data_IF_997352106490
#
_entry.id   IF_997352106490
#
_cell.length_a   1.000
_cell.length_b   1.000
_cell.length_c   1.000
_cell.angle_alpha   90.00
_cell.angle_beta   90.00
_cell.angle_gamma   90.00
#
_symmetry.space_group_name_H-M   'P 1'
#
loop_
_entity.id
_entity.type
_entity.pdbx_description
1 polymer ?
#
# COMPACT_ATOMS: atom_id res chain seq x y z
N UNK A 1 14.84 -13.48 14.53
CA UNK A 1 13.61 -13.77 15.05
C UNK A 1 13.20 -12.82 13.26
N UNK A 2 12.42 -13.39 12.29
CA UNK A 2 12.30 -12.84 11.29
C UNK A 2 11.12 -11.21 11.46
N UNK A 3 11.86 -10.46 10.76
CA UNK A 3 11.30 -9.14 11.48
C UNK A 3 10.03 -8.73 9.95
N UNK A 4 8.76 -9.80 10.74
CA UNK A 4 7.93 -9.52 9.72
C UNK A 4 7.32 -8.18 9.92
N UNK A 5 7.24 -7.42 8.80
CA UNK A 5 6.39 -6.21 8.28
C UNK A 5 4.97 -6.48 7.91
N UNK A 6 4.30 -5.82 7.74
CA UNK A 6 2.52 -6.17 7.52
C UNK A 6 2.19 -6.84 6.79
N UNK A 7 2.39 -8.61 6.69
CA UNK A 7 1.81 -8.95 5.92
C UNK A 7 0.51 -8.58 4.89
N UNK A 8 0.53 -8.59 3.28
CA UNK A 8 -0.44 -8.59 3.01
C UNK A 8 -1.34 -9.63 3.13
N UNK A 9 -2.76 -9.29 2.91
CA UNK A 9 -3.33 -10.87 3.00
C UNK A 9 -3.41 -11.74 2.00
N UNK A 10 -2.78 -11.69 0.83
CA UNK A 10 -2.42 -12.54 0.10
C UNK A 10 -1.11 -13.43 0.46
N UNK A 11 -0.17 -12.85 1.19
CA UNK A 11 0.94 -13.23 1.71
C UNK A 11 0.16 -13.88 3.14
N UNK A 12 -0.41 -13.70 4.07
CA UNK A 12 -1.05 -14.55 5.23
C UNK A 12 -1.82 -15.80 4.26
N UNK A 13 -2.46 -15.57 3.36
CA UNK A 13 -3.20 -16.94 2.59
C UNK A 13 -2.04 -17.50 2.19
N UNK A 14 -1.72 -17.22 0.93
CA UNK A 14 -0.76 -18.14 0.48
C UNK A 14 0.52 -18.77 1.30
N UNK A 15 0.60 -18.26 2.17
CA UNK A 15 2.12 -18.56 3.65
C UNK A 15 1.04 -19.64 4.85
N UNK A 16 0.64 -19.13 5.32
CA UNK A 16 -0.12 -20.11 6.27
C UNK A 16 -1.58 -20.77 6.50
N UNK A 17 -2.48 -20.14 5.58
CA UNK A 17 -3.62 -20.57 5.24
C UNK A 17 -4.22 -21.50 4.13
N UNK A 18 -3.43 -21.20 3.31
CA UNK A 18 -4.02 -22.19 1.60
C UNK A 18 -4.25 -23.69 2.31
N UNK A 19 -3.23 -24.20 3.20
CA UNK A 19 -3.28 -25.88 3.59
C UNK A 19 -3.67 -25.62 4.82
N UNK A 20 -4.64 -26.00 5.36
CA UNK A 20 -4.56 -26.30 7.19
C UNK A 20 -4.73 -27.62 7.39
N UNK A 21 -4.42 -28.17 8.56
CA UNK A 21 -4.09 -29.81 8.72
C UNK A 21 -4.21 -30.61 7.19
N UNK A 22 -3.71 -30.36 6.52
CA UNK A 22 -3.70 -31.14 5.05
C UNK A 22 -4.98 -30.76 4.26
N UNK A 23 -5.78 -29.91 4.52
CA UNK A 23 -7.05 -29.45 3.87
C UNK A 23 -6.55 -28.63 3.03
N UNK A 24 -6.79 -27.98 1.55
CA UNK A 24 -6.66 -27.23 0.72
C UNK A 24 -7.85 -25.84 0.87
N UNK A 25 -7.68 -25.01 1.08
CA UNK A 25 -9.08 -23.74 1.21
C UNK A 25 -8.56 -22.56 -0.03
N UNK A 26 -9.66 -22.64 -0.94
CA UNK A 26 -9.62 -21.26 -1.47
C UNK A 26 -9.83 -19.86 -0.80
N UNK A 27 -9.34 -18.95 -1.34
CA UNK A 27 -9.00 -17.70 -0.63
C UNK A 27 -10.54 -16.88 0.07
N UNK A 28 -11.88 -17.15 -0.90
CA UNK A 28 -12.39 -16.65 -0.57
C UNK A 28 -13.33 -17.65 0.69
N UNK A 29 -13.18 -18.99 0.99
CA UNK A 29 -13.30 -19.80 1.53
C UNK A 29 -12.96 -19.26 3.09
N UNK A 30 -11.15 -18.96 2.86
CA UNK A 30 -10.26 -18.14 4.23
C UNK A 30 -11.51 -17.09 4.51
N UNK A 31 -11.57 -16.08 3.65
CA UNK A 31 -12.41 -15.08 3.94
C UNK A 31 -13.41 -15.13 4.91
N UNK A 32 -14.57 -16.26 4.37
CA UNK A 32 -15.57 -16.15 4.96
C UNK A 32 -15.44 -17.43 6.34
N UNK A 33 -14.59 -18.26 6.79
CA UNK A 33 -13.72 -18.76 7.93
C UNK A 33 -13.07 -17.56 8.78
N UNK A 34 -12.42 -16.55 8.45
CA UNK A 34 -11.96 -15.16 8.86
C UNK A 34 -13.40 -14.80 9.95
N UNK A 35 -14.48 -14.96 8.95
CA UNK A 35 -15.45 -13.70 9.41
C UNK A 35 -16.34 -14.67 10.61
N UNK A 36 -16.41 -16.06 10.58
CA UNK A 36 -16.87 -17.11 11.62
C UNK A 36 -16.49 -17.14 12.39
N UNK A 37 -14.86 -16.90 12.56
CA UNK A 37 -14.12 -16.83 14.00
C UNK A 37 -14.12 -15.94 14.67
N UNK A 38 -14.67 -14.61 14.09
CA UNK A 38 -14.80 -13.33 14.16
C UNK A 38 -16.24 -13.11 14.84
N UNK A 39 -17.28 -13.90 14.76
CA UNK A 39 -18.33 -14.59 15.43
C UNK A 39 -19.35 -13.34 14.44
N UNK A 40 -19.24 -13.32 13.18
CA UNK A 40 -19.95 -12.48 12.38
C UNK A 40 -21.22 -13.52 11.62
N UNK A 41 -22.13 -12.56 11.67
CA UNK A 41 -23.10 -13.46 11.16
C UNK A 41 -23.26 -13.53 9.65
N UNK A 42 -24.05 -14.43 8.97
CA UNK A 42 -24.14 -14.51 7.07
C UNK A 42 -24.59 -13.42 6.86
N UNK A 43 -25.19 -12.50 7.27
CA UNK A 43 -25.98 -11.29 6.52
C UNK A 43 -24.64 -10.02 6.54
N UNK A 44 -23.75 -9.79 8.00
CA UNK A 44 -22.82 -9.05 7.93
C UNK A 44 -21.41 -9.64 7.09
N UNK A 45 -21.39 -11.10 6.78
CA UNK A 45 -20.39 -11.36 5.55
C UNK A 45 -20.93 -11.19 4.31
N UNK A 46 -22.11 -11.73 3.70
CA UNK A 46 -22.59 -11.26 3.18
C UNK A 46 -22.50 -9.64 2.32
N UNK A 47 -22.79 -8.46 3.30
CA UNK A 47 -22.71 -7.18 3.08
C UNK A 47 -21.40 -7.08 3.12
N UNK A 48 -20.40 -7.24 3.79
CA UNK A 48 -18.66 -7.14 3.62
C UNK A 48 -17.91 -7.93 2.71
N UNK A 49 -18.26 -8.84 1.91
CA UNK A 49 -18.22 -9.45 0.74
C UNK A 49 -18.29 -9.14 -0.58
N UNK A 50 -19.57 -8.10 -0.28
CA UNK A 50 -20.67 -7.99 -1.60
C UNK A 50 -21.50 -8.91 -2.16
N UNK A 51 -21.95 -9.92 -1.98
CA UNK A 51 -22.83 -11.36 -2.47
C UNK A 51 -23.84 -11.34 -1.84
N UNK A 52 -24.19 -12.19 -2.50
CA UNK A 52 -26.10 -12.36 -1.56
C UNK A 52 -25.71 -13.75 -0.15
N UNK A 53 -26.52 -13.61 0.93
CA UNK A 53 -26.56 -13.97 2.04
C UNK A 53 -26.43 -15.74 1.48
N UNK A 54 -27.22 -16.03 0.69
CA UNK A 54 -27.29 -17.16 0.16
C UNK A 54 -26.19 -17.98 -0.21
N UNK A 55 -25.04 -16.87 -1.05
CA UNK A 55 -24.23 -17.73 -1.78
C UNK A 55 -22.59 -18.00 -0.37
N UNK A 56 -22.88 -16.89 0.39
CA UNK A 56 -22.19 -17.06 1.94
C UNK A 56 -23.22 -18.27 2.58
N UNK A 57 -23.81 -18.75 2.50
CA UNK A 57 -24.05 -20.30 3.46
C UNK A 57 -23.51 -21.17 2.59
N UNK A 58 -24.03 -21.41 1.20
CA UNK A 58 -23.66 -22.29 -0.24
C UNK A 58 -21.58 -22.26 0.47
N UNK A 59 -21.24 -21.04 0.70
CA UNK A 59 -19.74 -20.91 1.15
C UNK A 59 -19.14 -21.81 2.42
N UNK A 60 -20.20 -21.44 3.33
CA UNK A 60 -20.68 -22.33 4.25
C UNK A 60 -20.19 -24.07 4.47
N UNK A 61 -21.73 -24.19 3.56
CA UNK A 61 -21.84 -25.50 3.43
C UNK A 61 -20.56 -26.15 2.65
N UNK A 62 -19.91 -25.57 1.79
CA UNK A 62 -18.73 -26.35 1.44
C UNK A 62 -17.87 -26.44 2.26
N UNK A 63 -17.45 -25.37 3.11
CA UNK A 63 -16.45 -25.42 4.14
C UNK A 63 -16.78 -26.61 5.18
N UNK A 64 -17.82 -26.72 5.68
CA UNK A 64 -18.38 -28.16 6.37
C UNK A 64 -18.37 -29.53 5.63
N UNK A 65 -18.39 -29.53 4.29
CA UNK A 65 -18.10 -30.83 3.52
C UNK A 65 -17.23 -31.14 3.50
N UNK A 66 -15.90 -30.25 3.26
CA UNK A 66 -14.46 -30.08 2.84
C UNK A 66 -14.04 -30.83 4.24
N UNK A 67 -14.50 -30.02 5.64
CA UNK A 67 -14.14 -30.45 7.31
C UNK A 67 -15.44 -31.30 7.66
N UNK A 68 -15.88 -32.40 6.83
CA UNK A 68 -16.50 -33.29 7.51
C UNK A 68 -17.21 -32.95 8.68
N UNK A 69 -17.48 -31.78 8.78
CA UNK A 69 -18.22 -31.21 10.01
C UNK A 69 -20.19 -30.51 9.63
N UNK A 70 -20.72 -30.75 10.57
CA UNK A 70 -22.16 -30.12 10.50
C UNK A 70 -22.37 -28.58 11.14
N UNK A 71 -21.41 -28.33 12.13
CA UNK A 71 -22.19 -27.06 12.24
C UNK A 71 -20.70 -25.71 12.19
N UNK A 72 -21.25 -24.46 12.46
CA UNK A 72 -20.13 -23.20 12.42
C UNK A 72 -18.83 -23.18 13.53
N UNK A 73 -19.84 -23.79 14.48
CA UNK A 73 -18.67 -24.05 16.11
C UNK A 73 -17.70 -25.23 15.64
N UNK A 74 -18.02 -25.88 14.57
CA UNK A 74 -16.92 -26.91 14.55
C UNK A 74 -15.80 -26.46 13.39
N UNK A 75 -16.11 -25.45 12.71
CA UNK A 75 -15.26 -24.73 11.76
C UNK A 75 -14.45 -24.27 12.30
N UNK A 76 -14.76 -23.09 14.25
CA UNK A 76 -14.31 -22.52 14.53
C UNK A 76 -12.99 -23.56 15.83
N UNK A 77 -13.60 -25.08 16.04
CA UNK A 77 -12.95 -25.76 16.84
C UNK A 77 -11.94 -26.20 16.18
N UNK A 78 -12.07 -26.89 14.25
CA UNK A 78 -11.20 -27.17 13.81
C UNK A 78 -9.71 -25.89 13.17
N UNK A 79 -10.08 -24.71 13.32
CA UNK A 79 -9.19 -23.80 13.50
C UNK A 79 -8.54 -23.95 14.65
N UNK A 80 -9.03 -23.28 15.81
CA UNK A 80 -8.70 -23.65 17.07
C UNK A 80 -7.55 -24.85 16.75
N UNK A 81 -8.14 -25.99 16.72
CA UNK A 81 -6.83 -27.46 16.58
C UNK A 81 -5.76 -27.36 16.27
N UNK A 82 -6.09 -26.63 14.84
CA UNK A 82 -4.51 -26.70 13.77
C UNK A 82 -3.87 -25.44 14.62
N UNK A 83 -4.23 -24.58 15.35
CA UNK A 83 -2.87 -23.82 15.62
C UNK A 83 -3.15 -22.79 15.09
N UNK A 84 -4.21 -22.88 14.00
CA UNK A 84 -3.73 -21.54 13.31
C UNK A 84 -4.97 -20.01 13.64
N UNK A 85 -5.77 -19.82 14.65
CA UNK A 85 -6.56 -18.95 14.95
C UNK A 85 -6.17 -18.01 14.99
N UNK A 86 -5.37 -17.77 15.81
CA UNK A 86 -4.54 -15.92 15.74
C UNK A 86 -3.88 -15.49 14.51
N UNK A 87 -3.31 -16.14 13.37
CA UNK A 87 -2.78 -15.86 11.80
C UNK A 87 -4.48 -15.72 11.08
N UNK A 88 -5.70 -16.53 11.79
CA UNK A 88 -6.72 -16.20 10.98
C UNK A 88 -7.47 -14.91 11.30
N UNK A 89 -7.39 -14.44 12.68
CA UNK A 89 -7.41 -12.99 13.31
C UNK A 89 -6.88 -12.29 12.78
N UNK A 90 -5.44 -12.55 12.21
CA UNK A 90 -4.53 -11.24 11.65
C UNK A 90 -5.23 -10.98 10.35
N UNK A 91 -5.83 -12.22 9.61
CA UNK A 91 -6.38 -12.14 8.19
C UNK A 91 -7.62 -11.68 8.58
N UNK A 92 -8.34 -11.39 9.50
CA UNK A 92 -9.90 -10.95 9.27
C UNK A 92 -9.13 -9.24 9.45
N UNK A 93 -8.56 -8.80 10.41
CA UNK A 93 -8.04 -7.42 10.53
C UNK A 93 -7.51 -7.35 9.25
N UNK A 94 -6.59 -7.56 8.27
CA UNK A 94 -6.20 -6.86 7.05
C UNK A 94 -7.45 -7.29 6.47
N UNK A 95 -8.52 -8.32 6.17
CA UNK A 95 -9.66 -7.59 5.55
C UNK A 95 -9.87 -6.65 5.44
N UNK A 96 -10.38 -6.23 6.95
CA UNK A 96 -10.86 -5.05 7.67
C UNK A 96 -10.22 -3.50 6.90
N UNK A 97 -9.17 -3.48 7.20
CA UNK A 97 -8.07 -2.68 6.85
C UNK A 97 -8.38 -2.74 5.42
N UNK A 98 -8.34 -3.35 4.55
CA UNK A 98 -8.22 -3.14 3.63
C UNK A 98 -9.48 -2.54 2.84
N UNK A 99 -10.80 -2.99 3.44
CA UNK A 99 -12.08 -2.02 3.50
C UNK A 99 -12.35 -0.51 3.29
N UNK A 100 -11.51 -0.59 4.89
CA UNK A 100 -11.53 1.23 5.68
C UNK A 100 -10.54 1.92 4.73
N UNK A 101 -9.59 0.92 3.66
CA UNK A 101 -8.61 1.88 3.03
C UNK A 101 -9.00 2.10 1.51
N UNK A 102 -9.77 1.14 0.94
CA UNK A 102 -10.80 0.81 -0.21
C UNK A 102 -11.83 1.95 0.19
N UNK A 103 -12.45 2.01 0.83
CA UNK A 103 -13.49 3.47 1.38
C UNK A 103 -13.22 4.16 1.36
N UNK A 104 -11.87 4.89 1.90
CA UNK A 104 -10.93 5.79 1.89
C UNK A 104 -10.41 6.67 0.28
N UNK A 105 -10.18 5.84 -0.11
CA UNK A 105 -9.59 6.04 -1.62
C UNK A 105 -10.86 6.69 -2.78
N UNK A 106 -12.51 5.94 -2.26
CA UNK A 106 -13.61 6.24 -3.28
C UNK A 106 -13.88 7.66 -2.18
N UNK A 107 -13.59 7.89 -1.17
CA UNK A 107 -14.14 9.09 -0.98
C UNK A 107 -13.05 10.74 -1.28
N UNK A 108 -11.47 10.44 -1.73
CA UNK A 108 -10.61 10.71 -2.28
C UNK A 108 -11.31 10.92 -3.61
N UNK A 109 -11.09 10.20 -4.39
CA UNK A 109 -12.05 10.00 -5.66
C UNK A 109 -13.13 10.92 -5.84
N UNK A 110 -14.16 10.98 -5.57
CA UNK A 110 -14.86 12.18 -4.88
C UNK A 110 -14.20 13.94 -5.06
N UNK A 111 -13.57 13.71 -4.07
CA UNK A 111 -12.94 15.36 -4.63
C UNK A 111 -12.28 15.71 -5.32
N UNK A 112 -11.66 14.51 -6.57
CA UNK A 112 -10.54 14.33 -7.17
C UNK A 112 -11.19 14.95 -8.48
N UNK A 113 -12.38 14.27 -8.80
CA UNK A 113 -13.03 14.40 -9.91
C UNK A 113 -13.13 16.26 -10.51
N UNK A 114 -13.31 17.42 -9.88
CA UNK A 114 -13.05 18.45 -10.04
C UNK A 114 -11.07 19.11 -10.59
N UNK A 115 -10.67 18.28 -10.24
CA UNK A 115 -9.10 18.20 -10.60
C UNK A 115 -8.45 17.46 -11.53
N UNK A 116 -9.05 16.57 -11.84
CA UNK A 116 -8.50 15.10 -12.58
C UNK A 116 -7.15 15.59 -12.74
N UNK A 117 -5.94 15.46 -11.68
CA UNK A 117 -4.57 15.44 -11.63
C UNK A 117 -3.79 14.29 -12.85
N UNK A 118 -3.38 14.96 -12.76
CA UNK A 118 -1.98 13.93 -14.22
C UNK A 118 -1.03 13.93 -13.77
N UNK A 119 -0.60 12.60 -12.90
CA UNK A 119 0.59 11.99 -12.76
C UNK A 119 1.46 11.16 -13.75
N UNK A 120 2.74 11.92 -13.93
CA UNK A 120 3.31 10.98 -13.94
C UNK A 120 4.58 10.05 -13.45
N UNK A 121 4.52 9.16 -13.54
CA UNK A 121 5.47 7.23 -12.70
C UNK A 121 6.77 7.42 -13.52
N UNK A 122 8.07 7.97 -13.16
CA UNK A 122 9.27 7.60 -13.84
C UNK A 122 9.88 6.71 -13.43
N UNK A 123 10.31 5.78 -13.89
CA UNK A 123 11.21 4.20 -13.57
C UNK A 123 12.18 4.99 -13.98
N UNK A 124 13.35 4.83 -12.80
CA UNK A 124 14.93 5.31 -12.92
C UNK A 124 15.29 3.42 -13.08
N UNK A 125 14.52 2.64 -12.68
CA UNK A 125 15.24 1.37 -12.80
C UNK A 125 15.11 0.30 -14.10
N UNK A 126 16.03 0.38 -14.54
CA UNK A 126 16.48 -0.78 -15.53
C UNK A 126 16.80 -2.67 -15.55
N UNK A 127 17.02 -2.48 -14.58
CA UNK A 127 17.08 -4.15 -14.38
C UNK A 127 16.55 -4.32 -12.53
N UNK A 128 16.00 -5.59 -12.68
CA UNK A 128 14.97 -6.28 -11.27
C UNK A 128 13.55 -6.22 -11.51
N UNK A 129 12.92 -6.46 -11.95
CA UNK A 129 11.37 -6.34 -12.60
C UNK A 129 10.43 -7.05 -11.76
N UNK A 130 10.36 -8.09 -11.13
CA UNK A 130 9.72 -8.82 -10.75
C UNK A 130 9.16 -8.33 -9.36
N UNK A 131 9.54 -8.40 -8.45
CA UNK A 131 8.58 -7.58 -6.98
C UNK A 131 8.58 -6.43 -7.09
N UNK A 132 8.81 -5.44 -7.96
CA UNK A 132 8.61 -3.78 -8.21
C UNK A 132 7.83 -3.81 -9.20
N UNK A 133 7.32 -4.43 -10.01
CA UNK A 133 6.29 -5.13 -10.65
C UNK A 133 5.11 -5.33 -9.74
N UNK A 134 5.04 -5.95 -8.91
CA UNK A 134 4.11 -6.14 -8.08
C UNK A 134 3.15 -4.90 -6.91
N UNK A 135 4.01 -4.20 -6.77
CA UNK A 135 4.10 -3.26 -5.53
C UNK A 135 3.90 -2.14 -6.79
N UNK A 136 3.93 -1.95 -7.48
CA UNK A 136 3.69 -0.71 -8.59
C UNK A 136 2.66 -1.34 -9.83
N UNK A 137 2.14 -2.45 -9.97
CA UNK A 137 0.65 -2.76 -10.05
C UNK A 137 -0.45 -2.66 -9.06
N UNK A 138 0.05 -3.29 -8.31
CA UNK A 138 -0.82 -2.20 -7.18
C UNK A 138 -1.42 -0.93 -6.84
N UNK A 139 -0.22 -0.35 -6.52
CA UNK A 139 -0.25 1.62 -6.52
C UNK A 139 -0.75 1.47 -7.81
N UNK A 140 -0.44 1.60 -8.97
CA UNK A 140 -1.26 1.61 -10.31
C UNK A 140 -2.77 1.62 -10.25
N UNK A 141 -3.22 0.29 -9.37
CA UNK A 141 -5.01 0.41 -9.36
C UNK A 141 -5.39 0.95 -8.09
N UNK A 142 -4.70 0.89 -7.27
CA UNK A 142 -5.29 2.38 -6.33
C UNK A 142 -5.14 3.44 -6.97
N UNK A 143 -4.39 4.20 -7.31
CA UNK A 143 -4.45 5.57 -8.19
C UNK A 143 -5.22 5.66 -9.21
N UNK A 144 -5.47 4.96 -9.98
CA UNK A 144 -6.88 4.58 -10.87
C UNK A 144 -7.64 4.85 -10.11
N UNK A 145 -8.07 3.81 -9.18
CA UNK A 145 -9.19 4.29 -8.36
C UNK A 145 -9.53 5.48 -7.67
N UNK A 146 -8.99 6.08 -7.63
CA UNK A 146 -8.89 7.43 -6.71
C UNK A 146 -9.32 8.23 -8.19
N UNK A 147 -8.97 8.21 -9.58
CA UNK A 147 -9.25 8.62 -11.09
C UNK A 147 -7.92 9.84 -10.81
N UNK A 148 -6.92 9.56 -10.58
CA UNK A 148 -5.71 10.22 -11.22
C UNK A 148 -5.16 9.53 -12.57
N UNK A 149 -4.97 10.27 -13.24
CA UNK A 149 -4.59 10.06 -14.93
C UNK A 149 -3.10 9.71 -14.92
N UNK A 150 -2.71 8.64 -15.12
CA UNK A 150 -1.38 7.89 -15.13
C UNK A 150 -0.57 8.03 -16.29
N UNK A 151 0.43 8.43 -16.16
CA UNK A 151 1.31 8.20 -17.42
C UNK A 151 2.68 6.99 -16.83
N UNK A 152 3.19 6.32 -17.48
CA UNK A 152 4.45 5.76 -17.23
C UNK A 152 5.43 6.01 -18.49
N UNK A 153 6.63 6.66 -17.84
CA UNK A 153 8.06 6.63 -18.44
C UNK A 153 9.25 5.97 -17.87
N UNK A 154 9.94 5.51 -18.53
CA UNK A 154 11.34 5.70 -18.82
C UNK A 154 11.91 6.71 -18.18
N UNK A 155 12.96 6.86 -17.71
CA UNK A 155 13.82 8.25 -17.29
C UNK A 155 14.11 8.72 -18.94
N UNK A 156 14.87 7.88 -19.56
CA UNK A 156 15.31 8.66 -21.27
C UNK A 156 13.70 8.94 -22.10
N UNK A 157 12.58 8.55 -21.83
CA UNK A 157 11.34 8.98 -22.62
C UNK A 157 10.48 10.26 -21.61
N UNK A 158 11.20 10.54 -20.40
CA UNK A 158 10.55 11.67 -19.69
C UNK A 158 11.58 12.49 -19.66
N UNK A 159 12.74 12.33 -20.16
CA UNK A 159 13.67 13.48 -20.75
C UNK A 159 13.28 14.24 -22.26
N UNK A 160 13.24 13.32 -23.21
CA UNK A 160 12.90 13.99 -24.17
C UNK A 160 11.55 14.22 -24.42
N UNK A 161 10.56 14.33 -23.21
CA UNK A 161 9.27 15.12 -22.94
C UNK A 161 9.22 16.32 -22.53
N UNK A 162 10.44 16.77 -21.48
CA UNK A 162 10.58 18.22 -20.85
C UNK A 162 10.82 19.23 -21.95
N UNK A 163 10.88 18.94 -23.16
CA UNK A 163 10.48 19.67 -23.85
C UNK A 163 10.10 20.26 -25.09
N UNK A 164 8.61 19.70 -24.27
CA UNK A 164 7.26 19.41 -25.10
C UNK A 164 6.02 20.14 -24.49
N UNK A 165 5.79 21.18 -23.94
CA UNK A 165 5.57 21.50 -22.73
C UNK A 165 3.42 21.41 -22.80
N UNK A 166 3.08 20.98 -23.95
CA UNK A 166 1.65 21.38 -24.26
C UNK A 166 0.17 20.72 -22.93
N UNK A 167 1.27 19.43 -22.40
CA UNK A 167 0.36 18.90 -21.20
C UNK A 167 1.19 18.21 -20.22
N UNK A 168 1.63 19.20 -18.91
CA UNK A 168 2.33 19.67 -18.25
C UNK A 168 1.85 18.51 -16.95
N UNK A 169 2.55 17.25 -16.24
CA UNK A 169 1.87 16.84 -15.44
C UNK A 169 2.19 17.83 -13.84
N UNK A 170 0.73 17.68 -13.33
CA UNK A 170 0.55 18.15 -12.30
C UNK A 170 1.43 17.69 -10.95
N UNK A 171 1.74 16.26 -11.04
CA UNK A 171 2.79 15.60 -10.32
C UNK A 171 3.97 14.81 -10.94
N UNK A 172 5.19 14.63 -10.45
CA UNK A 172 5.75 13.26 -10.91
C UNK A 172 6.45 12.70 -10.24
N UNK A 173 6.47 11.68 -9.88
CA UNK A 173 6.89 10.66 -8.79
C UNK A 173 8.06 9.88 -9.42
N UNK A 174 9.23 9.99 -9.05
CA UNK A 174 10.79 9.83 -9.24
C UNK A 174 10.61 7.67 -8.93
N UNK A 175 10.52 6.66 -9.39
CA UNK A 175 10.69 5.52 -8.71
C UNK A 175 12.37 5.35 -8.79
N UNK A 176 12.65 5.33 -7.49
CA UNK A 176 14.48 4.74 -6.86
C UNK A 176 13.98 3.53 -5.95
N UNK A 177 15.16 2.73 -6.39
CA UNK A 177 15.73 1.37 -5.51
C UNK A 177 16.67 1.58 -4.68
N UNK A 178 17.01 1.28 -3.49
CA UNK A 178 18.03 0.81 -2.27
C UNK A 178 18.98 0.81 -3.40
N UNK A 179 19.18 0.40 -4.12
CA UNK A 179 20.73 -0.10 -5.27
C UNK A 179 20.38 1.05 -5.89
N UNK A 180 19.70 2.12 -6.68
CA UNK A 180 20.06 2.66 -7.37
C UNK A 180 20.57 3.93 -6.33
N UNK A 181 20.14 4.35 -5.15
CA UNK A 181 21.03 5.12 -3.95
C UNK A 181 22.07 4.76 -3.80
N UNK A 182 22.77 3.90 -3.59
CA UNK A 182 23.83 3.47 -3.34
C UNK A 182 24.76 3.64 -4.61
N UNK A 183 23.93 3.83 -5.90
CA UNK A 183 24.86 4.03 -7.11
C UNK A 183 25.17 5.73 -7.21
N UNK A 184 24.43 6.69 -6.15
CA UNK A 184 24.17 7.94 -6.12
C UNK A 184 25.57 8.15 -5.46
N UNK A 185 26.59 7.01 -4.62
CA UNK A 185 28.26 7.50 -3.92
C UNK A 185 28.22 6.55 -4.79
N UNK A 186 30.26 7.18 -4.86
CA UNK A 186 31.12 6.79 -5.95
C UNK A 186 32.11 5.71 -5.13
N UNK A 187 31.52 4.61 -5.73
CA UNK A 187 32.25 3.41 -4.84
C UNK A 187 33.03 2.82 -6.27
N UNK A 188 34.35 3.10 -6.49
CA UNK A 188 35.43 3.21 -8.01
C UNK A 188 35.32 3.54 -9.27
N UNK A 189 36.41 4.29 -8.99
CA UNK A 189 36.78 4.36 -10.74
C UNK A 189 36.20 3.47 -11.29
N UNK A 190 35.81 3.50 -12.74
CA UNK A 190 35.40 2.89 -13.83
C UNK A 190 34.22 2.06 -14.17
N UNK A 191 33.19 2.79 -13.33
CA UNK A 191 31.36 2.48 -13.58
C UNK A 191 31.00 3.68 -14.19
N UNK A 192 30.00 3.23 -15.17
CA UNK A 192 29.05 4.49 -16.26
C UNK A 192 28.63 5.02 -15.04
N UNK A 193 28.81 6.88 -14.83
CA UNK A 193 28.40 7.86 -14.00
C UNK A 193 26.79 7.88 -14.79
N UNK A 194 26.17 7.45 -14.87
CA UNK A 194 24.94 7.38 -15.41
C UNK A 194 23.51 6.72 -14.46
N UNK A 195 22.97 7.50 -13.65
CA UNK A 195 21.84 7.24 -13.82
C UNK A 195 21.09 8.08 -12.92
N UNK A 196 21.33 8.49 -11.27
CA UNK A 196 20.73 9.93 -10.90
C UNK A 196 21.07 10.98 -10.57
N UNK A 197 22.64 11.63 -10.95
CA UNK A 197 22.90 12.68 -11.21
C UNK A 197 22.31 13.05 -12.23
N UNK A 198 21.85 12.75 -13.67
CA UNK A 198 21.15 12.86 -14.47
C UNK A 198 19.58 13.38 -13.52
N UNK A 199 19.11 12.54 -13.08
CA UNK A 199 17.56 12.51 -12.53
C UNK A 199 17.69 13.65 -11.89
N UNK A 200 18.39 14.31 -10.68
CA UNK A 200 18.59 15.33 -10.19
C UNK A 200 18.36 17.17 -11.14
N UNK A 201 19.61 16.54 -12.45
CA UNK A 201 19.68 17.69 -12.93
C UNK A 201 18.43 17.86 -13.99
N UNK A 202 17.84 16.80 -14.04
CA UNK A 202 16.61 17.02 -14.66
C UNK A 202 15.68 17.48 -13.95
N UNK A 203 15.06 17.13 -12.96
CA UNK A 203 14.00 17.99 -11.48
C UNK A 203 14.81 19.29 -11.63
N UNK A 204 15.54 19.67 -11.24
CA UNK A 204 16.48 20.59 -11.35
C UNK A 204 16.08 21.99 -12.41
N UNK A 205 15.97 20.71 -13.58
CA UNK A 205 16.20 22.11 -14.95
C UNK A 205 14.66 22.19 -14.98
N UNK A 206 13.96 21.30 -14.90
CA UNK A 206 12.10 21.54 -14.47
C UNK A 206 11.74 22.00 -13.39
N UNK A 207 12.10 22.09 -12.33
CA UNK A 207 11.71 23.13 -11.87
C UNK A 207 11.85 24.33 -11.80
N UNK A 208 13.26 24.83 -12.75
CA UNK A 208 13.44 26.39 -13.29
C UNK A 208 12.58 26.65 -14.66
N UNK A 209 11.44 25.43 -14.66
CA UNK A 209 10.98 25.60 -15.98
C UNK A 209 9.76 25.76 -15.80
N UNK A 210 8.89 25.33 -14.97
CA UNK A 210 7.86 25.18 -14.21
C UNK A 210 7.56 25.30 -12.78
N UNK A 211 6.81 26.24 -12.19
CA UNK A 211 6.77 26.74 -10.86
C UNK A 211 5.61 26.05 -10.50
N UNK A 212 4.82 25.18 -11.27
CA UNK A 212 3.66 24.42 -10.54
C UNK A 212 4.01 22.65 -10.54
N UNK A 213 4.65 22.50 -11.30
CA UNK A 213 5.08 21.36 -11.22
C UNK A 213 5.88 20.62 -9.78
N UNK A 214 5.33 19.66 -8.96
CA UNK A 214 5.54 18.94 -7.90
C UNK A 214 5.92 17.75 -7.81
N UNK A 215 7.06 16.93 -7.47
CA UNK A 215 7.55 16.08 -7.61
C UNK A 215 7.92 15.27 -6.17
N UNK A 216 8.20 14.11 -6.34
CA UNK A 216 8.01 13.46 -5.24
C UNK A 216 8.97 11.72 -5.45
N UNK A 217 10.01 11.45 -4.91
CA UNK A 217 10.64 10.18 -4.70
C UNK A 217 10.22 9.15 -3.70
N UNK A 218 10.14 7.94 -5.02
CA UNK A 218 9.24 6.94 -4.37
C UNK A 218 9.95 6.21 -3.74
N UNK A 219 10.75 5.80 -2.58
CA UNK A 219 11.85 5.08 -2.78
C UNK A 219 11.70 3.83 -2.07
N UNK A 220 12.22 2.00 -3.11
CA UNK A 220 11.64 1.05 -2.75
C UNK A 220 12.93 0.38 -2.38
N UNK A 221 12.14 -0.53 -1.15
CA UNK A 221 12.83 -1.20 -0.52
C UNK A 221 14.59 -1.03 0.19
N UNK A 222 14.53 0.68 0.49
CA UNK A 222 15.66 0.86 0.97
C UNK A 222 16.10 0.09 1.99
N UNK A 223 17.59 -0.12 2.10
CA UNK A 223 17.81 -0.81 3.56
C UNK A 223 18.02 0.48 4.77
N UNK A 224 17.91 0.24 5.95
CA UNK A 224 18.28 1.80 6.49
C UNK A 224 19.25 2.33 6.60
N UNK A 225 20.41 1.48 6.92
CA UNK A 225 21.79 1.93 6.56
C UNK A 225 22.15 2.71 5.53
N UNK A 226 21.79 3.02 4.50
CA UNK A 226 21.48 3.71 3.28
C UNK A 226 20.81 5.17 4.01
N UNK A 227 21.79 6.04 3.73
CA UNK A 227 21.18 7.37 3.79
C UNK A 227 19.92 7.86 2.72
N UNK A 228 19.45 8.53 3.12
CA UNK A 228 18.93 9.71 1.85
C UNK A 228 19.58 11.37 1.31
N UNK A 229 20.31 11.03 0.17
CA UNK A 229 20.92 12.33 -0.33
C UNK A 229 19.95 13.71 0.19
N UNK A 230 20.83 14.51 0.76
CA UNK A 230 20.10 16.00 0.64
C UNK A 230 19.24 15.98 -0.04
N UNK A 231 19.74 15.70 -1.34
CA UNK A 231 19.27 16.32 -2.92
C UNK A 231 17.57 15.50 -2.63
N UNK A 232 17.49 14.35 -2.48
CA UNK A 232 16.29 13.72 -2.40
C UNK A 232 15.60 14.54 -1.23
N UNK A 233 15.86 14.97 0.27
CA UNK A 233 15.44 15.48 0.90
C UNK A 233 14.71 16.54 0.85
N UNK A 234 15.41 17.32 0.09
CA UNK A 234 14.86 19.08 -0.04
C UNK A 234 13.80 18.83 -1.37
N UNK A 235 13.33 17.59 -1.89
CA UNK A 235 12.63 17.59 -2.75
C UNK A 235 11.23 17.26 -2.35
N UNK A 236 11.88 16.30 -1.62
CA UNK A 236 10.85 15.55 -0.90
C UNK A 236 10.32 13.69 -1.38
N UNK A 237 10.30 12.76 -0.21
CA UNK A 237 10.11 11.37 -0.83
C UNK A 237 9.38 10.84 0.02
N UNK A 238 8.96 9.81 -0.20
CA UNK A 238 8.02 8.51 0.36
C UNK A 238 8.59 7.52 0.53
N UNK A 239 8.98 6.64 1.28
CA UNK A 239 9.43 5.35 1.71
C UNK A 239 8.22 4.08 1.19
N UNK A 240 9.18 3.12 0.48
CA UNK A 240 8.33 2.03 0.49
C UNK A 240 9.19 0.34 1.15
N UNK A 241 9.03 0.77 1.93
CA UNK A 241 10.01 -0.44 2.79
C UNK A 241 8.74 -1.84 3.29
N UNK A 242 9.32 -3.00 3.15
CA UNK A 242 8.64 -4.32 4.10
C UNK A 242 8.19 -3.85 5.36
N UNK A 243 9.01 -3.04 5.89
CA UNK A 243 8.59 -2.69 7.59
C UNK A 243 7.65 -1.97 7.50
N UNK A 244 7.31 -1.18 6.49
CA UNK A 244 6.26 0.26 6.26
C UNK A 244 4.72 -0.35 6.00
N UNK A 245 4.00 0.47 6.53
CA UNK A 245 2.40 0.04 6.74
C UNK A 245 1.86 0.12 4.62
N UNK A 246 2.03 -0.65 4.13
CA UNK A 246 1.68 -0.31 2.36
C UNK A 246 0.22 1.12 2.13
N UNK A 247 -0.97 1.02 3.14
CA UNK A 247 -1.84 1.88 2.90
C UNK A 247 -1.66 3.02 3.27
N UNK A 248 -0.56 3.05 4.20
CA UNK A 248 0.08 4.68 4.86
C UNK A 248 0.69 4.93 4.01
N UNK A 249 1.73 4.48 3.09
CA UNK A 249 2.74 4.84 2.07
C UNK A 249 1.81 5.39 0.84
N UNK A 250 0.38 4.75 0.65
CA UNK A 250 -0.03 4.81 -0.20
C UNK A 250 -0.97 6.45 -0.25
N UNK A 251 -1.48 6.79 1.03
CA UNK A 251 -1.82 7.47 1.60
C UNK A 251 -1.03 8.91 1.65
N UNK A 252 -0.16 8.35 2.21
CA UNK A 252 1.05 9.90 1.65
C UNK A 252 1.27 10.22 0.60
N UNK A 253 1.64 9.05 -0.17
CA UNK A 253 1.43 9.83 -1.94
C UNK A 253 0.54 10.52 -2.70
N UNK A 254 -1.02 10.43 -1.85
CA UNK A 254 -1.95 10.75 -2.48
C UNK A 254 -1.85 12.29 -2.23
N UNK A 255 -1.53 12.68 -0.86
CA UNK A 255 -1.28 13.72 -0.45
C UNK A 255 -0.30 14.71 -1.19
N UNK A 256 0.74 13.99 -1.17
CA UNK A 256 1.49 15.18 -1.72
C UNK A 256 1.75 15.03 -3.56
N UNK A 257 0.21 14.24 -4.51
CA UNK A 257 0.64 14.17 -5.50
C UNK A 257 -1.16 14.97 -5.84
N UNK A 258 -1.79 15.07 -4.88
CA UNK A 258 -3.06 15.91 -4.49
C UNK A 258 -3.29 16.86 -3.66
N UNK A 259 -2.04 17.66 -3.94
CA UNK A 259 -1.37 18.82 -2.65
C UNK A 259 -2.94 20.15 -2.25
N UNK A 260 -3.75 19.87 -3.59
CA UNK A 260 -4.43 21.09 -3.75
C UNK A 260 -5.51 20.72 -2.55
N UNK A 261 -5.53 19.34 -2.41
CA UNK A 261 -7.04 18.62 -1.60
C UNK A 261 -6.46 18.26 -0.30
N UNK A 262 -7.45 18.77 0.73
CA UNK A 262 -7.45 18.75 1.80
C UNK A 262 -7.76 17.46 1.97
N UNK A 263 -6.64 16.44 2.46
CA UNK A 263 -7.23 14.90 2.91
C UNK A 263 -6.62 14.48 4.46
N UNK A 264 -6.57 16.08 4.91
CA UNK A 264 -6.18 15.52 6.16
C UNK A 264 -7.31 14.38 7.15
N UNK A 265 -8.32 14.99 7.08
CA UNK A 265 -9.70 14.45 7.62
C UNK A 265 -9.75 12.87 7.16
N UNK A 266 -9.48 12.85 5.50
CA UNK A 266 -9.76 11.46 5.69
C UNK A 266 -8.33 10.35 5.66
N UNK A 267 -7.80 11.13 5.96
CA UNK A 267 -6.25 10.31 6.60
C UNK A 267 -6.26 10.47 8.29
N UNK A 268 -6.88 11.16 8.91
CA UNK A 268 -7.06 10.90 10.39
C UNK A 268 -8.17 9.77 10.80
N UNK A 269 -9.08 9.96 10.00
CA UNK A 269 -10.87 8.41 9.73
C UNK A 269 -9.75 7.75 9.63
N UNK A 270 -9.48 7.40 8.71
CA UNK A 270 -8.57 5.81 8.14
C UNK A 270 -7.23 5.40 9.50
N UNK A 271 -6.46 6.14 10.20
CA UNK A 271 -6.17 6.44 10.94
C UNK A 271 -6.56 5.37 12.12
N UNK A 272 -7.78 5.92 12.73
CA UNK A 272 -8.91 6.05 13.51
C UNK A 272 -9.06 4.55 13.53
N UNK A 273 -9.43 4.29 12.20
CA UNK A 273 -10.38 2.76 11.92
C UNK A 273 -8.86 1.38 12.14
N UNK A 274 -8.06 2.09 11.48
CA UNK A 274 -6.55 0.92 11.86
C UNK A 274 -6.38 0.68 12.77
N UNK A 275 -6.25 1.78 14.31
CA UNK A 275 -6.25 1.30 15.41
C UNK A 275 -7.14 0.91 16.32
N UNK A 276 -8.14 1.02 16.07
CA UNK A 276 -9.88 0.54 16.46
C UNK A 276 -9.46 -0.95 16.00
N UNK A 277 -8.75 -1.12 15.15
CA UNK A 277 -9.64 -3.04 13.82
C UNK A 277 -7.93 -3.13 14.85
N UNK A 278 -6.74 -3.09 14.50
CA UNK A 278 -5.26 -3.78 15.32
C UNK A 278 -5.46 -3.42 16.89
N UNK A 279 -6.01 -2.74 17.21
CA UNK A 279 -5.80 -2.52 19.33
C UNK A 279 -4.49 -1.67 19.03
N UNK A 280 -4.44 -0.83 20.69
CA UNK A 280 -2.95 0.25 20.37
C UNK A 280 -1.83 -0.44 20.65
N UNK A 281 -1.56 -1.65 20.36
CA UNK A 281 -0.14 -2.65 20.92
C UNK A 281 0.54 -2.54 19.92
N UNK A 282 1.49 -1.42 20.45
CA UNK A 282 3.26 -1.31 20.22
C UNK A 282 4.13 -2.57 18.95
N UNK A 283 2.98 -2.80 18.07
CA UNK A 283 4.05 -2.86 16.72
C UNK A 283 4.03 -1.91 15.68
N UNK A 284 3.05 -1.34 15.68
CA UNK A 284 2.91 -0.15 14.94
C UNK A 284 4.03 0.98 14.90
N UNK A 285 5.13 1.04 14.03
CA UNK A 285 5.95 1.98 14.28
C UNK A 285 5.42 3.56 13.79
N UNK A 286 4.62 4.02 14.24
CA UNK A 286 3.95 5.45 14.14
C UNK A 286 4.68 6.27 14.12
N UNK A 287 6.15 6.32 14.81
CA UNK A 287 7.38 7.04 14.77
C UNK A 287 7.66 7.25 13.64
N UNK A 288 7.45 7.07 12.16
CA UNK A 288 7.89 8.01 11.03
C UNK A 288 6.98 8.77 10.44
N UNK A 289 5.80 9.37 11.34
CA UNK A 289 4.80 10.12 10.40
C UNK A 289 4.65 11.10 11.33
N UNK A 290 4.96 12.25 11.16
CA UNK A 290 4.94 13.85 12.00
C UNK A 290 3.52 13.98 12.11
N UNK A 291 2.69 13.78 11.28
CA UNK A 291 1.68 14.12 11.19
C UNK A 291 -0.03 13.53 12.05
N UNK A 292 0.41 12.00 12.07
CA UNK A 292 -0.48 11.25 12.69
C UNK A 292 0.39 11.32 14.11
N UNK A 293 1.49 11.55 14.99
CA UNK A 293 1.87 12.01 15.70
C UNK A 293 1.00 13.52 16.41
N UNK A 294 0.57 13.87 15.97
CA UNK A 294 -0.02 15.25 15.90
C UNK A 294 -1.68 15.20 16.17
N UNK A 295 -2.32 14.45 15.09
CA UNK A 295 -3.67 13.81 15.33
C UNK A 295 -3.60 12.49 16.25
N UNK A 296 -2.96 12.01 17.13
CA UNK A 296 -2.94 10.82 18.23
C UNK A 296 -2.86 11.41 19.81
N UNK A 297 -2.34 12.69 19.94
CA UNK A 297 -2.38 13.09 20.35
C UNK A 297 -3.30 14.11 21.20
N UNK A 298 -3.94 14.43 19.95
CA UNK A 298 -5.29 14.92 20.13
C UNK A 298 -6.65 14.02 20.37
N UNK A 299 -6.33 12.76 19.85
CA UNK A 299 -7.28 11.69 20.27
C UNK A 299 -6.98 10.90 21.76
N UNK A 300 -5.85 10.82 22.04
CA UNK A 300 -5.83 9.91 23.39
C UNK A 300 -6.05 11.68 24.84
N UNK A 301 -6.55 12.25 24.59
CA UNK A 301 -7.24 13.27 25.32
C UNK A 301 -8.80 13.62 25.34
N UNK A 302 -9.63 12.57 25.05
CA UNK A 302 -11.01 12.23 24.43
C UNK A 302 -11.36 11.32 24.81
#
# INVERSE_FOLDING_TARGET
>A
MKNRGLRLLQDIYCQDLKIINGIKFTPREIDVIAFIISGRTTKKIASFLSIAPKTVDNHIHNIMMKLECHSRENIVDFIEKSGKFSIVREYYSCLLIKASFKGKLKEISLLVKNVTPFCVIVSCCQQNKQDQDLILERLKKHLKLVGITIAFKSIKQYEGLAHKLDNSPTHTVFLVTGMQLNALFPLREGEPKATLSSVFELVQNIRKRSLSATFTFLLLNREASIDVPKAISDIGYVEFRESENYYFTVMTLMQKICASLNLDKIISEFTRDYLFINGPSDKVKLHTWPKVRKALHKAAHY
#
